data_IF_876433552125
#
_entry.id   IF_876433552125
#
_cell.length_a   1.000
_cell.length_b   1.000
_cell.length_c   1.000
_cell.angle_alpha   90.00
_cell.angle_beta   90.00
_cell.angle_gamma   90.00
#
_symmetry.space_group_name_H-M   'P 1'
#
loop_
_entity.id
_entity.type
_entity.pdbx_description
1 polymer ?
#
# COMPACT_ATOMS: atom_id res chain seq x y z
N UNK A 1 12.58 -7.98 -15.23
CA UNK A 1 11.40 -7.03 -15.37
C UNK A 1 10.69 -6.67 -14.60
N UNK A 2 11.18 -5.09 -13.86
CA UNK A 2 9.69 -4.40 -13.02
C UNK A 2 8.23 -4.43 -13.74
N UNK A 3 7.58 -4.35 -12.84
CA UNK A 3 6.22 -4.25 -13.50
C UNK A 3 5.80 -3.50 -11.77
N UNK A 4 5.01 -2.45 -12.68
CA UNK A 4 4.49 -1.64 -11.81
C UNK A 4 3.19 -2.05 -10.56
N UNK A 5 3.38 -1.72 -9.02
CA UNK A 5 2.49 -2.17 -8.24
C UNK A 5 1.35 -1.82 -9.34
N UNK A 6 1.18 -0.38 -9.41
CA UNK A 6 -0.44 0.04 -9.72
C UNK A 6 -0.62 -0.53 -10.54
N UNK A 7 -0.39 -1.25 -11.91
CA UNK A 7 -0.50 -2.13 -13.39
C UNK A 7 -1.03 -3.16 -12.61
N UNK A 8 -0.55 -3.75 -11.37
CA UNK A 8 -0.98 -5.12 -11.28
C UNK A 8 -2.61 -4.83 -10.25
N UNK A 9 -2.61 -3.70 -9.65
CA UNK A 9 -3.61 -3.40 -8.84
C UNK A 9 -4.87 -2.30 -9.54
N UNK A 10 -4.79 -1.96 -10.41
CA UNK A 10 -5.52 -1.20 -11.45
C UNK A 10 -6.62 -1.97 -11.90
N UNK A 11 -6.37 -3.71 -12.04
CA UNK A 11 -7.62 -4.63 -12.90
C UNK A 11 -8.02 -5.09 -11.26
N UNK A 12 -8.58 -4.83 -10.25
CA UNK A 12 -9.13 -5.05 -9.32
C UNK A 12 -10.80 -4.57 -9.55
N UNK A 13 -10.89 -5.02 -9.26
CA UNK A 13 -12.58 -4.50 -8.86
C UNK A 13 -13.43 -3.74 -7.78
N UNK A 14 -13.57 -2.79 -8.34
CA UNK A 14 -14.03 -1.48 -7.39
C UNK A 14 -12.68 -0.48 -7.63
N UNK A 15 -11.62 -0.42 -8.11
CA UNK A 15 -10.39 0.52 -7.92
C UNK A 15 -11.58 1.64 -8.83
N UNK A 16 -10.70 2.31 -8.42
CA UNK A 16 -10.91 3.99 -9.45
C UNK A 16 -9.63 4.38 -9.38
N UNK A 17 -9.47 4.76 -10.70
CA UNK A 17 -8.46 5.75 -10.98
C UNK A 17 -8.64 6.93 -11.17
N UNK A 18 -7.96 7.36 -10.40
CA UNK A 18 -7.76 8.97 -10.41
C UNK A 18 -6.55 10.05 -11.25
N UNK A 19 -5.74 9.41 -11.59
CA UNK A 19 -4.53 9.97 -12.90
C UNK A 19 -4.26 8.75 -13.22
N UNK A 20 -3.34 8.58 -14.28
CA UNK A 20 -2.72 7.47 -14.85
C UNK A 20 -1.94 6.62 -13.97
N UNK A 21 -1.35 6.98 -12.93
CA UNK A 21 -0.56 6.60 -12.01
C UNK A 21 -1.18 6.16 -10.66
N UNK A 22 -2.26 6.96 -10.26
CA UNK A 22 -3.00 6.99 -9.15
C UNK A 22 -4.36 6.35 -8.86
N UNK A 23 -4.69 5.61 -8.11
CA UNK A 23 -5.71 4.43 -8.10
C UNK A 23 -6.02 4.71 -6.71
N UNK A 24 -7.40 4.68 -6.26
CA UNK A 24 -8.13 4.60 -5.12
C UNK A 24 -9.09 3.44 -5.07
N UNK A 25 -9.47 2.79 -3.69
CA UNK A 25 -10.02 1.47 -3.24
C UNK A 25 -11.09 2.09 -2.27
N UNK A 26 -11.60 1.45 -2.91
CA UNK A 26 -13.20 1.41 -1.22
C UNK A 26 -12.86 0.52 -0.72
N UNK A 27 -13.74 0.44 0.49
CA UNK A 27 -13.13 -0.07 1.41
C UNK A 27 -13.59 -1.69 1.39
N UNK A 28 -14.64 -2.33 0.42
CA UNK A 28 -14.67 -3.27 -0.07
C UNK A 28 -13.37 -3.86 -1.10
N UNK A 29 -12.77 -3.35 -1.45
CA UNK A 29 -11.73 -4.01 -2.25
C UNK A 29 -10.08 -4.00 -1.95
N UNK A 30 -9.99 -3.54 -0.52
CA UNK A 30 -9.14 -3.75 0.83
C UNK A 30 -8.45 -5.43 0.65
N UNK A 31 -9.64 -5.98 0.79
CA UNK A 31 -9.21 -7.65 1.24
C UNK A 31 -8.35 -7.92 0.04
N UNK A 32 -8.54 -7.61 -1.44
CA UNK A 32 -7.40 -8.30 -2.80
C UNK A 32 -6.83 -7.00 -2.58
N UNK A 33 -6.13 -6.08 -2.15
CA UNK A 33 -5.23 -5.48 -2.09
C UNK A 33 -4.23 -6.38 -1.28
N UNK A 34 -4.63 -6.57 0.13
CA UNK A 34 -3.98 -7.40 0.97
C UNK A 34 -3.18 -8.46 0.56
N UNK A 35 -4.15 -8.94 0.10
CA UNK A 35 -3.80 -10.66 -0.61
C UNK A 35 -2.58 -10.37 -1.94
N UNK A 36 -3.25 -9.42 -2.67
CA UNK A 36 -2.13 -9.46 -3.46
C UNK A 36 -0.31 -8.93 -2.54
N UNK A 37 -0.58 -7.84 -1.94
CA UNK A 37 0.94 -7.56 -1.22
C UNK A 37 1.26 -8.87 -0.44
N UNK A 38 0.66 -9.55 -0.24
CA UNK A 38 1.23 -10.44 0.47
C UNK A 38 1.58 -12.26 -0.45
N UNK A 39 0.68 -12.00 -0.90
CA UNK A 39 1.46 -12.81 -2.73
C UNK A 39 2.68 -12.56 -2.99
N UNK A 40 2.84 -11.37 -2.79
CA UNK A 40 3.93 -10.78 -4.22
C UNK A 40 5.14 -9.85 -2.28
N UNK A 41 4.42 -10.43 -1.58
CA UNK A 41 5.87 -10.11 -0.83
C UNK A 41 6.39 -8.29 -0.69
N UNK A 42 5.05 -7.81 -1.16
CA UNK A 42 5.69 -6.44 -1.05
C UNK A 42 5.08 -5.78 -0.25
N UNK A 43 5.70 -4.13 0.54
CA UNK A 43 5.48 -3.39 1.95
C UNK A 43 4.77 -2.13 1.03
N UNK A 44 3.71 -2.28 1.94
CA UNK A 44 2.99 -0.77 2.09
C UNK A 44 4.21 -0.07 2.47
N UNK A 45 4.05 1.31 2.06
CA UNK A 45 4.78 2.39 2.71
C UNK A 45 3.75 3.83 3.32
N UNK A 46 2.63 3.54 2.86
CA UNK A 46 1.44 4.34 3.14
C UNK A 46 0.73 4.57 2.68
N UNK A 47 -0.49 5.66 2.70
CA UNK A 47 -1.49 5.72 2.09
C UNK A 47 -2.16 7.04 2.39
N UNK A 48 -2.92 7.73 1.69
CA UNK A 48 -4.00 8.85 1.60
C UNK A 48 -5.45 8.40 1.61
N UNK A 49 -5.87 9.29 2.00
CA UNK A 49 -7.77 9.14 2.16
C UNK A 49 -8.25 10.10 0.90
N UNK A 50 -9.02 9.26 0.80
CA UNK A 50 -9.71 10.66 0.14
C UNK A 50 -11.56 10.65 0.17
N UNK A 51 -12.04 11.37 0.04
CA UNK A 51 -13.24 11.46 0.30
C UNK A 51 -14.14 10.57 -0.76
N UNK A 52 -15.72 10.42 -0.90
CA UNK A 52 -16.10 10.06 -2.41
C UNK A 52 -16.43 10.45 -3.20
N UNK A 53 -16.29 11.74 -3.11
CA UNK A 53 -15.46 12.95 -4.63
C UNK A 53 -14.32 12.87 -5.04
N UNK A 54 -13.42 12.05 -4.53
CA UNK A 54 -12.32 11.89 -5.22
C UNK A 54 -11.44 12.90 -4.46
N UNK A 55 -11.54 14.03 -3.31
CA UNK A 55 -10.79 14.74 -2.60
C UNK A 55 -10.10 13.98 -1.71
N UNK A 56 -8.78 14.71 -1.68
CA UNK A 56 -7.92 14.26 -0.88
C UNK A 56 -8.19 15.00 0.32
N UNK A 57 -8.37 14.55 1.66
CA UNK A 57 -8.63 15.14 3.09
C UNK A 57 -7.39 14.95 3.70
N UNK A 58 -6.07 14.79 3.46
CA UNK A 58 -5.19 15.28 3.91
C UNK A 58 -4.68 14.12 4.97
N UNK A 59 -5.21 13.40 5.34
CA UNK A 59 -5.38 12.56 6.13
C UNK A 59 -4.76 11.31 5.44
N UNK A 60 -3.48 10.98 6.27
CA UNK A 60 -2.44 9.68 5.91
C UNK A 60 -1.83 8.88 6.66
N UNK A 61 -1.19 8.06 6.52
CA UNK A 61 -0.60 7.16 7.38
C UNK A 61 0.72 6.44 6.60
N UNK A 62 1.48 6.54 7.34
CA UNK A 62 2.80 5.90 6.41
C UNK A 62 3.35 4.78 8.03
N UNK A 63 4.22 3.44 6.77
CA UNK A 63 5.38 2.65 7.28
C UNK A 63 6.71 3.00 7.18
N UNK A 64 7.66 2.89 7.81
CA UNK A 64 8.71 2.71 7.58
C UNK A 64 9.26 1.45 7.74
N UNK A 65 10.14 1.05 6.96
CA UNK A 65 10.56 -0.51 6.25
C UNK A 65 11.63 -0.75 7.46
N UNK A 66 11.89 -1.26 8.29
CA UNK A 66 12.74 -1.84 9.72
C UNK A 66 14.12 -2.75 8.85
N UNK A 67 15.33 -2.24 8.84
CA UNK A 67 16.27 -3.13 7.86
C UNK A 67 16.81 -4.03 8.80
N UNK A 68 16.42 -4.07 10.26
CA UNK A 68 16.99 -5.22 11.04
C UNK A 68 16.02 -6.46 11.04
N UNK A 69 15.15 -6.53 10.00
CA UNK A 69 13.73 -7.87 10.28
C UNK A 69 13.84 -7.96 9.15
N UNK A 70 13.18 -9.21 9.14
CA UNK A 70 13.27 -9.74 7.43
C UNK A 70 12.14 -9.12 6.38
N UNK A 71 12.44 -9.09 5.31
CA UNK A 71 11.06 -8.99 4.33
C UNK A 71 10.24 -9.12 4.30
N UNK A 72 10.12 -10.59 5.04
CA UNK A 72 8.52 -11.08 5.64
C UNK A 72 7.71 -10.22 6.72
N UNK A 73 8.51 -10.16 8.25
CA UNK A 73 8.31 -9.64 8.62
C UNK A 73 7.87 -7.95 8.81
N UNK A 74 8.72 -7.28 7.71
CA UNK A 74 8.53 -6.13 7.19
C UNK A 74 7.15 -5.86 6.45
N UNK A 75 6.98 -7.00 5.24
CA UNK A 75 5.09 -7.08 4.81
C UNK A 75 4.48 -7.07 5.65
N UNK A 76 4.22 -8.09 6.73
CA UNK A 76 3.02 -8.56 7.80
C UNK A 76 3.26 -7.43 8.36
N UNK A 77 4.27 -6.53 8.89
CA UNK A 77 3.68 -5.38 9.42
C UNK A 77 3.43 -4.16 9.10
N UNK A 78 3.71 -4.16 7.64
CA UNK A 78 3.22 -2.70 7.24
C UNK A 78 1.54 -3.32 6.58
N UNK A 79 1.45 -4.43 6.70
CA UNK A 79 -0.20 -4.97 6.62
C UNK A 79 -0.80 -4.62 7.95
N UNK A 80 -0.40 -5.11 9.09
CA UNK A 80 -1.05 -4.51 10.27
C UNK A 80 -1.34 -3.39 10.16
N UNK A 81 -0.26 -2.01 10.37
CA UNK A 81 -0.83 -1.07 10.34
C UNK A 81 -1.74 -0.56 9.28
N UNK A 82 -1.41 -1.08 7.53
CA UNK A 82 -2.34 -0.96 6.93
C UNK A 82 -4.11 -0.83 7.66
N UNK A 83 -4.45 -2.22 7.84
CA UNK A 83 -5.45 -2.60 8.09
C UNK A 83 -6.43 -1.68 10.08
N UNK A 84 -5.09 -1.68 10.71
CA UNK A 84 -5.64 -0.65 11.56
C UNK A 84 -5.79 0.69 11.28
N UNK A 85 -4.91 1.44 10.67
CA UNK A 85 -5.16 2.61 10.37
C UNK A 85 -6.99 2.95 9.40
N UNK A 86 -7.18 1.91 8.85
CA UNK A 86 -8.66 2.34 7.87
C UNK A 86 -9.15 1.56 8.91
N UNK A 87 -9.67 0.94 10.00
CA UNK A 87 -10.37 -0.34 10.75
C UNK A 87 -10.74 1.58 11.68
N UNK A 88 -9.67 1.84 12.17
CA UNK A 88 -10.00 3.04 12.73
C UNK A 88 -10.31 4.37 12.05
N UNK A 89 -9.75 4.47 10.60
CA UNK A 89 -11.01 5.44 10.23
C UNK A 89 -12.29 5.03 9.92
N UNK A 90 -12.38 3.90 9.25
CA UNK A 90 -13.81 3.84 9.18
C UNK A 90 -14.73 4.16 10.17
N UNK A 91 -14.30 3.42 11.75
CA UNK A 91 -15.01 3.97 12.91
C UNK A 91 -15.79 5.28 13.29
N UNK A 92 -14.17 5.57 12.81
CA UNK A 92 -14.39 7.42 13.26
C UNK A 92 -15.17 8.39 12.29
N UNK A 93 -15.18 7.66 10.99
CA UNK A 93 -15.77 8.45 9.71
C UNK A 93 -16.48 8.33 8.62
N UNK A 94 -16.96 6.83 8.60
CA UNK A 94 -17.57 6.34 8.00
C UNK A 94 -16.94 4.96 7.07
N UNK A 95 -17.74 4.39 6.11
CA UNK A 95 -17.45 3.49 5.14
C UNK A 95 -17.00 3.99 4.02
N UNK A 96 -17.16 5.39 3.60
CA UNK A 96 -17.54 5.61 2.13
C UNK A 96 -15.97 6.32 1.47
N UNK A 97 -15.28 6.57 2.56
CA UNK A 97 -13.55 7.15 1.71
C UNK A 97 -12.89 6.01 1.24
N UNK A 98 -12.40 6.57 0.32
CA UNK A 98 -11.51 6.02 -0.95
C UNK A 98 -9.95 6.08 -0.26
N UNK A 99 -9.17 4.57 -0.33
CA UNK A 99 -7.91 4.75 0.49
C UNK A 99 -7.01 4.66 -1.05
N UNK A 100 -5.87 5.33 -1.34
CA UNK A 100 -5.11 5.19 -1.95
C UNK A 100 -3.46 4.74 -0.91
N UNK A 101 -2.48 3.85 -2.19
CA UNK A 101 -1.04 3.23 -1.21
C UNK A 101 0.01 3.37 -1.95
N UNK A 102 1.26 3.92 -1.56
CA UNK A 102 2.50 3.86 -1.66
C UNK A 102 3.11 2.38 -1.44
N UNK A 103 2.95 1.41 -2.09
CA UNK A 103 3.18 0.11 -2.39
C UNK A 103 4.76 -0.16 -2.68
N UNK A 104 6.02 -0.40 -2.31
CA UNK A 104 7.55 -0.82 -2.45
C UNK A 104 7.04 -2.30 -2.84
N UNK A 105 7.32 -2.35 -4.05
CA UNK A 105 8.03 -3.84 -5.22
C UNK A 105 9.32 -4.24 -3.92
N UNK A 106 9.72 -5.52 -3.42
CA UNK A 106 10.76 -5.83 -2.56
C UNK A 106 11.98 -6.16 -3.21
N UNK A 107 11.84 -6.24 -4.56
CA UNK A 107 13.07 -6.04 -4.86
C UNK A 107 13.66 -5.37 -5.51
N UNK A 108 13.75 -4.49 -5.70
CA UNK A 108 14.06 -3.51 -5.40
C UNK A 108 15.67 -3.67 -5.45
N UNK A 109 15.35 -3.86 -5.39
CA UNK A 109 15.68 -4.10 -4.41
C UNK A 109 16.89 -4.21 -4.53
N UNK A 110 16.71 -4.41 -4.53
CA UNK A 110 17.90 -4.69 -4.47
C UNK A 110 18.67 -4.63 -4.88
N UNK A 111 18.57 -4.84 -5.08
CA UNK A 111 19.93 -5.18 -5.51
C UNK A 111 20.22 -5.09 -5.19
N UNK A 112 20.26 -4.76 -5.06
CA UNK A 112 21.52 -5.29 -4.61
C UNK A 112 21.40 -5.28 -4.41
N UNK A 113 21.34 -5.47 -4.76
CA UNK A 113 22.10 -5.95 -4.20
C UNK A 113 22.82 -6.08 -3.66
N UNK A 114 22.87 -5.50 -3.73
CA UNK A 114 23.08 -5.16 -2.96
C UNK A 114 23.46 -4.68 -1.88
N UNK A 115 22.81 -4.64 -1.82
CA UNK A 115 22.76 -4.79 -1.09
C UNK A 115 22.77 -4.20 -0.52
N UNK A 116 22.07 -4.01 -0.57
CA UNK A 116 21.91 -3.43 0.00
C UNK A 116 21.23 -3.04 0.28
N UNK A 117 21.02 -3.43 0.45
CA UNK A 117 20.01 -3.21 0.63
C UNK A 117 19.29 -3.12 1.09
N UNK A 118 19.40 -3.44 1.05
CA UNK A 118 17.51 -2.90 0.64
C UNK A 118 16.88 -2.43 0.74
N UNK A 119 16.75 -2.07 0.97
CA UNK A 119 16.00 -0.84 0.59
C UNK A 119 17.48 0.37 0.82
N UNK A 120 16.86 -0.21 1.04
CA UNK A 120 17.32 0.49 0.86
C UNK A 120 17.62 0.48 1.35
N UNK A 121 17.77 0.53 1.49
CA UNK A 121 18.35 0.85 1.07
C UNK A 121 18.91 1.41 1.66
N UNK A 122 19.35 1.47 0.46
CA UNK A 122 19.73 1.67 0.87
C UNK A 122 19.81 1.48 1.00
#
# INVERSE_FOLDING_TARGET
>A
MYISVNERLKYLTGSVKITPEEIAFPIQAIPRVLDLVVENQWIFLGGDVLTPELKYTYDNWYYSPDANISLSANVKQSIEKCKRYISEYGKRNGDDFLYTFTIANSYVEGKQGQGDGPFVSG
#
